data_IF_384974808441
#
_entry.id   IF_384974808441
#
_cell.length_a   1.000
_cell.length_b   1.000
_cell.length_c   1.000
_cell.angle_alpha   90.00
_cell.angle_beta   90.00
_cell.angle_gamma   90.00
#
_symmetry.space_group_name_H-M   'P 1'
#
loop_
_entity.id
_entity.type
_entity.pdbx_description
1 polymer ?
#
# COMPACT_ATOMS: atom_id res chain seq x y z
N UNK A 1 2.37 -5.76 -28.61
CA UNK A 1 2.68 -4.81 -27.29
C UNK A 1 2.29 -3.46 -28.01
N UNK A 2 1.24 -2.55 -27.47
CA UNK A 2 0.97 -1.35 -27.84
C UNK A 2 2.14 -0.53 -27.79
N UNK A 3 2.27 1.06 -28.57
CA UNK A 3 3.11 1.32 -29.32
C UNK A 3 3.47 1.93 -27.61
N UNK A 4 5.12 2.49 -27.71
CA UNK A 4 5.27 3.57 -26.59
C UNK A 4 5.96 2.74 -25.12
N UNK A 5 6.44 1.71 -25.54
CA UNK A 5 7.70 0.59 -24.06
C UNK A 5 8.80 1.03 -24.38
N UNK A 6 9.50 1.00 -23.52
CA UNK A 6 11.00 0.95 -23.40
C UNK A 6 11.50 -0.19 -23.60
N UNK A 7 10.99 -1.22 -22.74
CA UNK A 7 11.01 -2.22 -22.70
C UNK A 7 10.00 -3.40 -22.68
N UNK A 8 9.64 -4.06 -23.42
CA UNK A 8 8.82 -5.05 -23.44
C UNK A 8 8.80 -6.44 -23.46
N UNK A 9 8.33 -7.19 -22.62
CA UNK A 9 8.35 -8.83 -22.08
C UNK A 9 6.87 -9.80 -21.57
N UNK A 10 7.21 -10.53 -22.38
CA UNK A 10 5.84 -11.44 -21.94
C UNK A 10 6.15 -12.77 -22.75
N UNK A 11 6.06 -13.36 -21.58
CA UNK A 11 6.22 -15.02 -21.77
C UNK A 11 5.12 -15.84 -21.45
N UNK A 12 3.94 -16.28 -22.06
CA UNK A 12 2.94 -17.09 -21.67
C UNK A 12 3.44 -18.47 -21.42
N UNK A 13 4.77 -18.69 -21.09
CA UNK A 13 4.46 -20.37 -21.42
C UNK A 13 5.93 -20.70 -20.96
N UNK A 14 6.17 -21.27 -19.69
CA UNK A 14 8.25 -22.00 -19.29
C UNK A 14 8.59 -20.69 -18.44
N UNK A 15 9.19 -21.56 -17.62
CA UNK A 15 10.65 -20.63 -16.81
C UNK A 15 11.09 -19.73 -17.57
N UNK A 16 11.71 -18.42 -17.21
CA UNK A 16 12.51 -17.65 -17.87
C UNK A 16 13.52 -17.09 -17.07
N UNK A 17 14.82 -17.18 -16.74
CA UNK A 17 15.76 -16.37 -16.23
C UNK A 17 15.59 -14.87 -17.28
N UNK A 18 15.20 -14.11 -16.91
CA UNK A 18 15.44 -12.67 -17.22
C UNK A 18 16.49 -11.61 -16.44
N UNK A 19 17.09 -11.29 -17.08
CA UNK A 19 18.21 -9.97 -16.58
C UNK A 19 18.13 -8.92 -17.44
N UNK A 20 17.25 -7.77 -16.83
CA UNK A 20 17.42 -6.21 -17.53
C UNK A 20 18.42 -5.30 -16.61
N UNK A 21 19.10 -5.13 -17.20
CA UNK A 21 20.62 -4.26 -16.26
C UNK A 21 21.07 -3.27 -16.81
N UNK A 22 21.66 -2.04 -16.26
CA UNK A 22 22.16 -1.25 -16.60
C UNK A 22 21.58 -0.22 -18.53
N UNK A 23 20.11 -0.24 -18.15
CA UNK A 23 20.11 0.47 -19.20
C UNK A 23 19.12 1.81 -18.98
N UNK A 24 18.93 3.01 -19.88
CA UNK A 24 19.22 4.45 -19.70
C UNK A 24 17.36 4.20 -20.46
N UNK A 25 16.24 4.46 -20.11
CA UNK A 25 15.08 4.45 -20.96
C UNK A 25 14.38 5.96 -20.12
N UNK A 26 13.84 6.96 -21.25
CA UNK A 26 13.33 7.84 -21.05
C UNK A 26 12.29 8.74 -22.41
N UNK A 27 11.19 9.25 -21.45
CA UNK A 27 10.29 9.54 -22.07
C UNK A 27 9.35 8.35 -23.35
N UNK A 28 9.07 7.83 -22.53
CA UNK A 28 8.23 6.91 -23.09
C UNK A 28 6.54 6.78 -23.08
N UNK A 29 6.10 6.42 -24.13
CA UNK A 29 4.92 7.09 -24.21
C UNK A 29 3.57 6.26 -23.27
N UNK A 30 4.12 5.11 -23.13
CA UNK A 30 3.58 4.26 -22.37
C UNK A 30 4.37 3.75 -20.80
N UNK A 31 4.58 2.61 -21.04
CA UNK A 31 5.81 1.41 -20.19
C UNK A 31 7.02 1.83 -20.12
N UNK A 32 7.95 2.31 -19.04
CA UNK A 32 9.31 2.01 -19.12
C UNK A 32 9.76 0.31 -19.73
N UNK A 33 9.17 0.21 -18.38
CA UNK A 33 9.80 -1.68 -18.21
C UNK A 33 8.18 -2.62 -18.17
N UNK A 34 7.82 -3.02 -19.01
CA UNK A 34 6.76 -3.89 -18.58
C UNK A 34 7.08 -5.71 -19.25
N UNK A 35 6.42 -6.07 -18.02
CA UNK A 35 6.64 -7.75 -17.91
C UNK A 35 5.36 -7.80 -17.96
N UNK A 36 4.93 -8.97 -18.34
CA UNK A 36 3.45 -9.86 -18.15
C UNK A 36 3.62 -11.18 -18.52
N UNK A 37 2.88 -11.52 -17.90
CA UNK A 37 2.63 -13.19 -18.12
C UNK A 37 4.30 -13.93 -17.88
N UNK A 38 4.76 -13.70 -17.00
CA UNK A 38 6.43 -14.00 -16.65
C UNK A 38 6.42 -15.16 -15.76
N UNK A 39 6.85 -16.44 -15.55
CA UNK A 39 7.34 -17.68 -14.90
C UNK A 39 8.60 -17.44 -14.60
N UNK A 40 9.10 -17.85 -13.78
CA UNK A 40 10.64 -17.85 -13.21
C UNK A 40 11.36 -16.56 -12.40
N UNK A 41 12.58 -16.52 -12.82
CA UNK A 41 13.04 -15.71 -12.00
C UNK A 41 13.66 -14.10 -12.96
N UNK A 42 13.26 -12.99 -12.38
CA UNK A 42 13.51 -12.03 -13.09
C UNK A 42 14.08 -10.78 -12.15
N UNK A 43 15.14 -10.51 -12.77
CA UNK A 43 15.96 -9.61 -12.07
C UNK A 43 16.02 -8.10 -12.91
N UNK A 44 15.79 -7.34 -12.50
CA UNK A 44 15.71 -5.50 -13.27
C UNK A 44 16.73 -4.48 -11.93
N UNK A 45 18.03 -4.64 -12.69
CA UNK A 45 18.97 -3.88 -11.34
C UNK A 45 19.57 -3.40 -12.48
N UNK A 46 19.66 -1.77 -11.50
CA UNK A 46 20.65 -0.89 -12.47
C UNK A 46 19.95 0.15 -13.46
N UNK A 47 19.07 -0.13 -13.52
CA UNK A 47 18.36 1.16 -14.80
C UNK A 47 17.97 2.47 -14.30
N UNK A 48 18.38 3.27 -15.30
CA UNK A 48 17.34 4.81 -15.28
C UNK A 48 16.20 5.02 -15.98
N UNK A 49 15.15 5.30 -15.65
CA UNK A 49 13.59 5.47 -16.27
C UNK A 49 12.92 6.56 -15.60
N UNK A 50 12.65 7.30 -17.19
CA UNK A 50 12.74 8.61 -16.64
C UNK A 50 11.64 9.45 -17.53
N UNK A 51 10.89 10.34 -17.20
CA UNK A 51 9.82 11.11 -17.65
C UNK A 51 8.38 9.86 -18.81
N UNK A 52 8.42 9.06 -17.90
CA UNK A 52 7.51 7.95 -18.96
C UNK A 52 5.96 8.49 -18.51
N UNK A 53 5.87 9.00 -19.74
CA UNK A 53 4.41 9.98 -20.13
C UNK A 53 3.47 8.78 -20.20
N UNK A 54 2.43 9.00 -19.77
CA UNK A 54 1.10 8.47 -19.71
C UNK A 54 0.56 9.10 -21.05
N UNK A 55 0.38 8.49 -22.14
CA UNK A 55 -0.68 9.13 -23.22
C UNK A 55 -2.26 8.73 -23.25
N UNK A 56 -3.00 9.27 -22.41
CA UNK A 56 -4.08 9.02 -22.08
C UNK A 56 -5.08 9.70 -23.35
N UNK A 57 -4.56 9.72 -24.25
CA UNK A 57 -4.99 9.96 -25.81
C UNK A 57 -5.60 8.08 -26.36
N UNK A 58 -6.47 7.84 -26.05
CA UNK A 58 -6.99 6.76 -26.35
C UNK A 58 -7.43 6.87 -27.93
N UNK A 59 -6.12 5.96 -28.67
CA UNK A 59 -6.53 6.12 -30.55
C UNK A 59 -8.00 5.23 -30.71
N UNK A 60 -9.26 6.63 -30.33
CA UNK A 60 -10.19 5.70 -30.90
C UNK A 60 -10.06 5.29 -32.32
N UNK A 61 -10.67 4.25 -32.39
CA UNK A 61 -10.73 3.22 -33.69
C UNK A 61 -11.09 4.59 -35.01
N UNK A 62 -11.26 5.58 -34.80
CA UNK A 62 -11.73 6.92 -35.63
C UNK A 62 -10.17 7.52 -36.28
N UNK A 63 -9.44 7.10 -35.36
CA UNK A 63 -8.07 7.79 -35.84
C UNK A 63 -7.12 6.64 -36.77
N UNK A 64 -7.58 5.33 -36.73
CA UNK A 64 -6.75 4.53 -37.57
C UNK A 64 -7.15 4.28 -38.78
N UNK A 65 -8.43 5.49 -39.38
CA UNK A 65 -8.69 5.86 -40.56
C UNK A 65 -7.45 6.68 -41.46
N UNK A 66 -6.44 7.30 -40.78
CA UNK A 66 -5.59 8.04 -41.44
C UNK A 66 -4.14 8.27 -40.24
N UNK A 67 -3.50 6.65 -40.07
CA UNK A 67 -2.51 6.39 -40.06
C UNK A 67 -1.95 6.32 -41.93
N UNK A 68 -1.03 6.80 -42.83
CA UNK A 68 -0.21 6.25 -43.69
C UNK A 68 0.59 5.47 -43.37
N UNK A 69 0.29 4.04 -43.88
CA UNK A 69 1.22 3.27 -43.24
C UNK A 69 2.31 2.92 -44.52
N UNK A 70 2.34 3.53 -45.72
CA UNK A 70 2.96 3.40 -46.89
C UNK A 70 4.13 4.00 -46.66
N UNK A 71 4.83 4.42 -45.82
CA UNK A 71 6.01 5.03 -45.64
C UNK A 71 6.86 3.69 -45.08
N UNK A 72 6.26 2.15 -44.89
CA UNK A 72 7.08 0.83 -44.21
C UNK A 72 6.80 -0.05 -45.25
N UNK A 73 6.80 0.37 -46.70
CA UNK A 73 7.32 -0.30 -47.90
C UNK A 73 8.47 -1.45 -48.04
N UNK A 74 9.15 -2.10 -46.91
CA UNK A 74 10.17 -2.84 -46.59
C UNK A 74 9.90 -3.97 -45.48
N UNK A 75 8.52 -4.11 -45.24
CA UNK A 75 8.45 -5.22 -44.40
C UNK A 75 7.43 -6.05 -45.15
N UNK A 76 8.18 -6.55 -46.16
CA UNK A 76 7.71 -8.33 -46.79
C UNK A 76 7.71 -9.44 -45.83
N UNK A 77 6.84 -9.32 -44.71
CA UNK A 77 6.70 -10.54 -44.28
C UNK A 77 5.73 -10.50 -42.82
N UNK A 78 4.66 -10.19 -42.85
CA UNK A 78 3.64 -10.54 -41.76
C UNK A 78 1.98 -10.26 -42.60
N UNK A 79 2.01 -12.23 -43.46
CA UNK A 79 0.81 -12.66 -43.63
C UNK A 79 -0.01 -13.76 -42.80
N UNK A 80 0.49 -13.71 -41.15
CA UNK A 80 -0.32 -14.29 -40.59
C UNK A 80 -0.58 -13.52 -39.41
N UNK A 81 -2.18 -12.81 -39.55
CA UNK A 81 -3.20 -12.47 -38.69
C UNK A 81 -4.19 -13.48 -38.27
N UNK A 82 -3.89 -14.86 -38.48
CA UNK A 82 -4.33 -15.95 -38.17
C UNK A 82 -4.85 -16.12 -36.65
N UNK A 83 -3.44 -15.89 -35.93
CA UNK A 83 -3.32 -16.01 -34.28
C UNK A 83 -4.16 -15.67 -33.32
N UNK A 84 -5.53 -15.46 -33.51
CA UNK A 84 -6.65 -14.76 -32.67
C UNK A 84 -6.36 -14.80 -30.87
N UNK A 85 -5.67 -16.04 -30.88
CA UNK A 85 -4.86 -15.88 -29.36
C UNK A 85 -3.83 -14.57 -29.12
N UNK A 86 -3.02 -14.40 -30.22
CA UNK A 86 -2.07 -12.91 -29.67
C UNK A 86 -3.33 -11.52 -30.06
N UNK A 87 -4.33 -11.31 -30.56
CA UNK A 87 -5.00 -10.48 -30.87
C UNK A 87 -5.50 -10.52 -28.90
N UNK A 88 -6.12 -11.77 -28.76
CA UNK A 88 -6.32 -12.02 -27.45
C UNK A 88 -5.94 -11.50 -26.29
N UNK A 89 -4.57 -11.77 -26.24
CA UNK A 89 -3.57 -11.58 -25.26
C UNK A 89 -3.22 -10.39 -25.53
N UNK A 90 -3.73 -9.52 -26.86
CA UNK A 90 -3.25 -8.09 -26.88
C UNK A 90 -4.14 -7.38 -26.05
N UNK A 91 -5.53 -7.78 -26.37
CA UNK A 91 -7.25 -7.22 -26.03
C UNK A 91 -7.07 -7.29 -24.32
N UNK A 92 -6.14 -8.46 -24.22
CA UNK A 92 -6.16 -8.74 -22.17
C UNK A 92 -5.04 -7.67 -21.97
N UNK A 93 -4.07 -7.24 -22.92
CA UNK A 93 -3.08 -6.45 -22.20
C UNK A 93 -3.17 -5.10 -22.59
N UNK A 94 -4.53 -4.92 -22.88
CA UNK A 94 -4.90 -3.53 -23.00
C UNK A 94 -6.26 -3.36 -22.40
N UNK A 95 -6.37 -4.23 -21.52
CA UNK A 95 -7.77 -4.64 -21.18
C UNK A 95 -7.22 -4.55 -19.24
N UNK A 96 -6.00 -5.14 -18.94
CA UNK A 96 -5.58 -4.94 -17.58
C UNK A 96 -5.46 -3.31 -17.77
N UNK A 97 -6.53 -2.98 -16.18
CA UNK A 97 -6.58 -1.66 -15.93
C UNK A 97 -5.98 -1.10 -15.45
N UNK A 98 -4.75 -1.32 -15.65
CA UNK A 98 -3.60 -0.09 -15.10
C UNK A 98 -3.72 1.10 -16.11
N UNK A 99 -3.20 1.71 -15.77
CA UNK A 99 -2.86 2.79 -16.17
C UNK A 99 -1.86 3.37 -17.25
N UNK A 100 -1.33 4.20 -17.76
CA UNK A 100 -0.01 3.84 -18.79
C UNK A 100 0.74 5.31 -17.79
N UNK A 101 1.95 5.04 -18.09
CA UNK A 101 3.06 6.29 -17.53
C UNK A 101 3.95 6.05 -16.38
N UNK A 102 3.93 4.18 -16.70
CA UNK A 102 4.81 3.98 -15.48
C UNK A 102 6.03 3.46 -15.72
N UNK A 103 6.83 3.20 -14.80
CA UNK A 103 8.63 3.42 -14.56
C UNK A 103 8.75 1.54 -14.99
N UNK A 104 8.14 1.06 -13.54
CA UNK A 104 8.35 -0.27 -14.11
C UNK A 104 6.83 -1.27 -13.50
N UNK A 105 6.18 -2.00 -14.32
CA UNK A 105 5.46 -2.72 -14.63
C UNK A 105 5.49 -4.46 -14.35
N UNK A 106 4.95 -4.67 -13.77
CA UNK A 106 5.16 -6.51 -13.62
C UNK A 106 3.56 -6.77 -13.01
N UNK A 107 3.10 -7.21 -14.35
CA UNK A 107 1.06 -7.60 -14.30
C UNK A 107 0.96 -9.00 -14.77
N UNK A 108 0.06 -9.59 -14.21
CA UNK A 108 -0.09 -11.05 -14.45
C UNK A 108 0.92 -12.12 -14.24
N UNK A 109 1.61 -12.48 -13.28
CA UNK A 109 2.77 -13.50 -13.24
C UNK A 109 1.57 -15.31 -12.62
N UNK A 110 0.90 -15.49 -13.59
CA UNK A 110 0.47 -17.12 -13.35
C UNK A 110 0.59 -18.07 -12.27
N UNK A 111 2.51 -18.17 -11.97
CA UNK A 111 3.16 -18.99 -11.34
C UNK A 111 4.33 -18.50 -10.76
N UNK A 112 4.93 -19.26 -9.91
CA UNK A 112 5.77 -18.51 -8.92
C UNK A 112 7.07 -18.13 -9.72
N UNK A 113 6.95 -16.92 -9.17
CA UNK A 113 7.46 -15.30 -9.93
C UNK A 113 8.58 -15.05 -8.75
N UNK A 114 9.90 -15.43 -9.05
CA UNK A 114 11.30 -14.97 -8.14
C UNK A 114 11.65 -13.47 -8.88
N UNK A 115 11.09 -12.29 -8.70
CA UNK A 115 11.33 -10.66 -8.75
C UNK A 115 12.43 -10.26 -7.83
N UNK A 116 13.47 -9.03 -8.51
CA UNK A 116 14.18 -8.89 -7.67
C UNK A 116 14.11 -7.15 -8.58
N UNK A 117 13.77 -6.62 -7.80
CA UNK A 117 14.12 -4.87 -8.52
C UNK A 117 15.07 -4.49 -7.76
N UNK A 118 15.76 -4.05 -8.28
CA UNK A 118 17.52 -3.38 -8.00
C UNK A 118 17.95 -2.64 -8.04
N UNK A 119 18.25 -1.48 -7.44
CA UNK A 119 19.44 -0.34 -7.66
C UNK A 119 18.98 0.98 -9.17
N UNK A 120 17.28 0.83 -8.83
CA UNK A 120 16.74 1.23 -9.95
C UNK A 120 16.25 3.02 -9.54
N UNK A 121 17.17 3.76 -10.95
CA UNK A 121 16.69 5.35 -10.63
C UNK A 121 15.60 5.22 -11.47
N UNK A 122 14.18 5.23 -10.67
CA UNK A 122 13.22 5.63 -11.80
C UNK A 122 12.13 7.30 -11.46
N UNK A 123 11.95 8.39 -12.38
CA UNK A 123 11.87 9.39 -11.23
C UNK A 123 10.62 9.97 -12.58
N UNK A 124 9.76 10.97 -12.41
CA UNK A 124 9.17 11.69 -13.21
C UNK A 124 8.13 11.03 -13.85
N UNK A 125 7.34 9.95 -13.50
CA UNK A 125 6.87 8.53 -14.59
C UNK A 125 4.95 9.61 -13.89
N UNK A 126 4.33 9.47 -15.22
CA UNK A 126 3.26 9.94 -14.88
C UNK A 126 2.10 8.99 -14.25
N UNK A 127 2.13 8.22 -13.68
CA UNK A 127 1.57 7.13 -12.55
C UNK A 127 2.29 6.68 -11.66
N UNK A 128 2.89 5.46 -11.79
CA UNK A 128 3.47 4.84 -10.65
C UNK A 128 4.87 4.24 -10.78
N UNK A 129 6.11 5.22 -9.97
CA UNK A 129 7.22 4.34 -9.87
C UNK A 129 7.28 2.86 -10.39
N UNK A 130 7.10 2.16 -9.14
CA UNK A 130 7.02 0.80 -9.79
C UNK A 130 5.85 0.44 -9.29
N UNK A 131 5.10 -0.55 -10.34
CA UNK A 131 3.37 -1.40 -10.18
C UNK A 131 4.25 -2.83 -10.24
N UNK A 132 3.32 -3.49 -9.03
CA UNK A 132 2.97 -5.22 -9.54
C UNK A 132 1.61 -4.94 -9.03
N UNK A 133 1.32 -6.17 -10.27
CA UNK A 133 0.22 -5.94 -10.20
C UNK A 133 -0.93 -7.60 -10.63
N UNK A 134 -1.35 -7.72 -9.45
CA UNK A 134 -2.19 -9.31 -9.79
C UNK A 134 -1.10 -10.23 -9.66
N UNK A 135 -0.34 -10.30 -8.90
CA UNK A 135 0.62 -11.45 -8.43
C UNK A 135 0.00 -12.57 -8.26
N UNK A 136 0.12 -13.58 -8.63
CA UNK A 136 -0.54 -15.23 -7.95
C UNK A 136 0.50 -15.53 -7.19
N UNK A 137 1.58 -15.90 -7.52
CA UNK A 137 2.20 -16.53 -6.58
C UNK A 137 3.62 -16.25 -6.94
N UNK A 138 4.48 -15.70 -5.74
CA UNK A 138 5.59 -15.33 -6.22
C UNK A 138 6.58 -14.57 -4.56
N UNK A 139 7.58 -14.08 -5.04
CA UNK A 139 8.69 -14.00 -3.66
C UNK A 139 9.12 -12.61 -4.89
N UNK A 140 8.80 -11.35 -4.72
CA UNK A 140 9.21 -10.68 -4.97
C UNK A 140 9.92 -8.98 -3.59
N UNK A 141 11.07 -8.81 -3.84
CA UNK A 141 11.99 -8.04 -3.64
C UNK A 141 12.52 -6.66 -4.35
N UNK A 142 12.06 -5.53 -3.25
CA UNK A 142 12.70 -4.31 -4.40
C UNK A 142 13.77 -3.66 -2.93
N UNK A 143 14.77 -3.40 -4.02
CA UNK A 143 15.58 -2.86 -2.87
C UNK A 143 17.01 -1.75 -3.42
N UNK A 144 16.97 -0.98 -2.50
CA UNK A 144 17.92 0.15 -3.49
C UNK A 144 17.73 1.15 -4.27
N UNK A 145 16.29 1.04 -4.23
CA UNK A 145 15.70 2.08 -5.59
C UNK A 145 15.65 3.30 -5.28
N UNK A 146 16.06 4.10 -6.02
CA UNK A 146 15.54 5.47 -5.71
C UNK A 146 14.40 5.95 -6.45
N UNK A 147 12.92 6.23 -6.07
CA UNK A 147 11.53 6.60 -6.80
C UNK A 147 11.18 7.94 -6.34
N UNK A 148 11.18 8.67 -7.41
CA UNK A 148 10.17 10.04 -7.13
C UNK A 148 9.98 10.74 -8.44
N UNK A 149 8.63 11.96 -7.61
CA UNK A 149 8.39 12.80 -8.43
C UNK A 149 7.33 11.76 -9.77
N UNK A 150 6.76 10.63 -8.96
CA UNK A 150 5.53 10.16 -9.73
C UNK A 150 4.42 11.31 -9.91
N UNK A 151 3.73 11.49 -10.89
CA UNK A 151 2.63 12.27 -11.16
C UNK A 151 1.64 11.44 -11.07
N UNK A 152 0.35 11.53 -10.38
CA UNK A 152 -0.49 10.97 -10.92
C UNK A 152 -2.02 11.65 -11.48
N UNK A 153 -3.16 10.98 -11.59
CA UNK A 153 -4.31 12.13 -11.94
C UNK A 153 -5.24 10.92 -11.37
N UNK A 154 -6.43 11.97 -10.58
CA UNK A 154 -7.42 11.08 -9.61
C UNK A 154 -8.35 10.79 -10.78
N UNK A 155 -8.57 9.57 -11.73
CA UNK A 155 -9.60 9.15 -11.73
C UNK A 155 -10.73 8.70 -11.58
N UNK A 156 -12.07 9.70 -11.46
CA UNK A 156 -13.58 9.61 -11.11
C UNK A 156 -13.75 8.11 -11.02
N UNK A 157 -13.38 6.96 -11.21
CA UNK A 157 -14.51 6.02 -11.59
C UNK A 157 -14.00 4.36 -10.90
N UNK A 158 -13.58 4.35 -9.73
CA UNK A 158 -13.40 3.05 -9.01
C UNK A 158 -12.33 2.48 -9.56
N UNK A 159 -11.26 2.68 -10.57
CA UNK A 159 -9.63 2.57 -10.94
C UNK A 159 -8.89 2.82 -9.41
N UNK A 160 -7.76 2.25 -9.33
CA UNK A 160 -6.54 2.37 -7.93
C UNK A 160 -6.58 4.04 -8.36
N UNK A 161 -6.22 4.73 -7.27
CA UNK A 161 -5.35 5.99 -7.51
C UNK A 161 -3.58 6.08 -8.13
N UNK A 162 -3.56 6.65 -9.14
CA UNK A 162 -1.96 7.26 -9.53
C UNK A 162 -1.52 7.74 -8.78
N UNK A 163 0.14 7.61 -9.05
CA UNK A 163 0.80 8.59 -8.60
C UNK A 163 1.72 7.94 -7.19
N UNK A 164 1.71 6.85 -6.91
CA UNK A 164 2.29 6.28 -5.75
C UNK A 164 3.74 6.04 -6.47
N UNK A 165 4.87 5.96 -5.66
CA UNK A 165 5.97 5.45 -5.85
C UNK A 165 5.91 3.66 -5.86
N UNK A 166 5.45 2.90 -5.34
CA UNK A 166 5.32 1.87 -5.18
C UNK A 166 4.07 1.27 -4.80
N UNK A 167 3.49 0.78 -5.89
CA UNK A 167 2.17 0.30 -5.81
C UNK A 167 2.66 -1.19 -6.23
N UNK A 168 1.98 -2.18 -5.07
CA UNK A 168 1.56 -3.81 -4.92
C UNK A 168 0.26 -4.04 -4.54
N UNK A 169 -0.54 -4.60 -5.92
CA UNK A 169 -1.97 -5.22 -5.86
C UNK A 169 -1.77 -6.65 -6.04
N UNK A 170 -2.76 -7.03 -4.59
CA UNK A 170 -2.04 -8.87 -4.83
C UNK A 170 -3.62 -9.28 -4.18
N UNK A 171 -4.40 -9.50 -5.22
CA UNK A 171 -5.68 -10.07 -5.21
C UNK A 171 -6.05 -11.60 -5.24
N UNK A 172 -5.17 -12.47 -5.84
CA UNK A 172 -5.53 -14.03 -5.78
C UNK A 172 -3.83 -14.66 -5.45
N UNK A 173 -3.83 -15.95 -4.62
CA UNK A 173 -2.73 -16.84 -4.29
C UNK A 173 -1.97 -16.30 -3.13
N UNK A 174 -0.23 -16.67 -3.14
CA UNK A 174 0.45 -16.24 -2.31
C UNK A 174 1.43 -15.72 -2.48
N UNK A 175 1.79 -14.04 -2.16
CA UNK A 175 2.36 -13.25 -1.88
C UNK A 175 3.86 -13.03 -0.85
N UNK A 176 5.06 -13.27 -1.19
CA UNK A 176 5.92 -13.05 -0.50
C UNK A 176 6.70 -11.28 -0.78
N UNK A 177 6.59 -10.07 -0.39
CA UNK A 177 7.03 -8.82 -0.49
C UNK A 177 7.90 -8.70 0.20
N UNK A 178 9.11 -8.06 -0.01
CA UNK A 178 10.36 -7.53 0.37
C UNK A 178 10.48 -6.21 -0.11
N UNK A 179 10.20 -5.35 0.35
CA UNK A 179 10.42 -4.06 0.00
C UNK A 179 11.47 -3.30 1.38
N UNK A 180 12.87 -4.08 0.76
CA UNK A 180 14.19 -3.92 1.90
C UNK A 180 15.23 -3.25 1.70
N UNK A 181 15.68 -2.42 2.37
CA UNK A 181 16.90 -1.72 2.71
C UNK A 181 17.24 -0.76 1.41
N UNK A 182 17.50 0.77 1.52
CA UNK A 182 18.17 1.91 1.17
C UNK A 182 16.89 2.13 -0.10
N UNK A 183 15.56 1.93 -0.02
CA UNK A 183 14.54 2.65 -0.91
C UNK A 183 14.42 4.14 -0.18
N UNK A 184 14.65 4.60 -1.30
CA UNK A 184 14.33 6.49 -1.36
C UNK A 184 12.94 6.54 -2.01
N UNK A 185 12.55 6.71 -1.70
CA UNK A 185 10.72 7.06 -1.87
C UNK A 185 10.53 8.35 -1.45
N UNK A 186 10.73 9.07 -2.64
CA UNK A 186 10.16 10.81 -2.01
C UNK A 186 8.84 11.51 -3.26
N UNK A 187 8.75 12.36 -2.78
CA UNK A 187 7.89 13.77 -3.77
C UNK A 187 6.80 13.09 -5.24
N UNK A 188 6.20 12.17 -4.13
CA UNK A 188 5.36 11.34 -5.10
C UNK A 188 3.80 12.05 -4.78
N UNK A 189 3.03 11.75 -6.07
CA UNK A 189 1.91 12.67 -5.75
C UNK A 189 1.14 12.38 -5.44
N UNK A 190 0.84 10.56 -4.89
CA UNK A 190 -0.06 9.67 -3.93
C UNK A 190 1.24 9.20 -2.66
N UNK A 191 0.42 8.17 -2.27
CA UNK A 191 1.27 7.61 -1.44
C UNK A 191 2.91 7.21 -1.81
N UNK A 192 3.68 7.11 -0.51
CA UNK A 192 5.01 6.75 -1.10
C UNK A 192 5.30 5.06 -1.38
N UNK A 193 4.71 4.18 -0.39
CA UNK A 193 4.33 2.93 -0.67
C UNK A 193 3.07 2.43 -0.50
N UNK A 194 1.89 2.11 -1.53
CA UNK A 194 0.92 1.12 -1.31
C UNK A 194 0.71 0.16 -1.29
N UNK A 195 0.38 -0.89 -0.24
CA UNK A 195 -0.03 -1.94 -0.93
C UNK A 195 -1.15 -2.47 -0.57
N UNK A 196 -2.22 -3.56 -1.40
CA UNK A 196 -3.32 -3.86 -1.46
C UNK A 196 -3.48 -5.28 -1.46
N UNK A 197 -3.73 -6.14 -0.14
CA UNK A 197 -4.04 -7.11 -0.68
C UNK A 197 -5.70 -7.68 -0.72
N UNK A 198 -6.60 -8.14 -1.10
CA UNK A 198 -7.39 -8.31 -1.52
C UNK A 198 -8.05 -8.36 -2.91
N UNK A 199 -9.32 -9.41 -2.80
CA UNK A 199 -10.14 -9.34 -4.26
C UNK A 199 -11.30 -8.42 -4.01
N UNK A 200 -11.40 -7.20 -4.58
CA UNK A 200 -12.24 -6.23 -4.60
C UNK A 200 -14.01 -6.98 -4.88
N UNK A 201 -13.72 -8.16 -5.89
CA UNK A 201 -14.86 -8.75 -6.72
C UNK A 201 -15.98 -9.76 -5.38
N UNK A 202 -14.47 -9.93 -4.38
CA UNK A 202 -14.94 -10.98 -3.18
C UNK A 202 -15.63 -12.05 -3.82
N UNK A 203 -14.88 -12.78 -5.48
CA UNK A 203 -14.52 -13.93 -5.44
C UNK A 203 -13.43 -15.15 -5.30
N UNK A 204 -12.66 -14.44 -5.77
CA UNK A 204 -11.16 -15.32 -5.15
C UNK A 204 -11.10 -15.42 -3.21
N UNK A 205 -11.02 -16.26 -2.82
CA UNK A 205 -10.94 -17.17 -1.20
C UNK A 205 -9.08 -17.55 -1.33
N UNK A 206 -8.81 -17.49 0.01
CA UNK A 206 -7.66 -17.82 0.01
C UNK A 206 -6.36 -17.27 0.05
N UNK A 207 -6.36 -15.89 -0.44
CA UNK A 207 -5.78 -15.07 -0.83
C UNK A 207 -4.22 -14.95 0.63
N UNK A 208 -3.04 -14.73 0.58
CA UNK A 208 -1.99 -14.83 1.91
C UNK A 208 -1.29 -14.49 1.32
N UNK A 209 -0.64 -13.12 1.94
CA UNK A 209 0.38 -12.69 2.19
C UNK A 209 1.85 -12.66 3.49
N UNK A 210 2.66 -12.40 2.88
CA UNK A 210 3.75 -12.25 3.95
C UNK A 210 4.53 -10.91 3.25
N UNK A 211 4.92 -9.55 4.03
CA UNK A 211 4.46 -8.66 4.08
C UNK A 211 6.09 -7.87 4.92
N UNK A 212 7.33 -7.49 4.21
CA UNK A 212 8.52 -7.09 5.13
C UNK A 212 8.46 -5.59 3.94
N UNK A 213 8.65 -4.44 5.20
CA UNK A 213 8.83 -3.37 4.62
C UNK A 213 10.39 -2.86 5.67
N UNK A 214 11.10 -2.72 5.63
CA UNK A 214 12.41 -2.83 6.58
C UNK A 214 13.87 -1.71 5.79
N UNK A 215 14.14 -0.93 6.39
CA UNK A 215 15.28 -0.24 6.50
C UNK A 215 14.92 1.25 5.08
N UNK A 216 14.26 1.44 4.78
CA UNK A 216 13.64 2.61 4.11
C UNK A 216 13.39 3.94 3.87
N UNK A 217 13.60 4.93 3.06
CA UNK A 217 13.29 6.22 3.72
C UNK A 217 12.27 6.70 2.58
N UNK A 218 10.77 7.40 3.04
CA UNK A 218 10.15 7.58 2.80
C UNK A 218 9.19 9.05 3.13
N UNK A 219 9.65 9.76 2.31
CA UNK A 219 9.14 11.61 2.58
C UNK A 219 8.66 12.18 1.41
N UNK A 220 8.23 13.11 2.03
CA UNK A 220 7.12 14.37 1.14
C UNK A 220 6.16 13.89 0.10
N UNK A 221 5.86 12.98 0.21
CA UNK A 221 4.66 11.93 -0.69
C UNK A 221 3.18 13.08 -0.28
N UNK A 222 2.23 12.41 -0.88
CA UNK A 222 0.80 13.37 -1.41
C UNK A 222 1.08 14.59 -1.93
N UNK A 223 1.79 15.55 -2.73
CA UNK A 223 2.57 16.76 -3.52
C UNK A 223 0.87 17.58 -3.95
N UNK A 224 -0.04 17.12 -3.82
CA UNK A 224 -1.20 17.83 -4.52
C UNK A 224 -2.31 17.35 -3.44
N UNK A 225 -2.53 18.22 -2.31
CA UNK A 225 -3.52 18.18 -1.53
C UNK A 225 -4.33 18.89 -1.96
N UNK A 226 -5.62 18.54 -1.79
CA UNK A 226 -7.23 19.30 -1.83
C UNK A 226 -7.51 18.29 -3.41
N UNK A 227 -7.72 16.98 -3.43
CA UNK A 227 -8.89 16.62 -3.90
C UNK A 227 -10.36 17.43 -2.90
N UNK A 228 -10.90 18.35 -3.94
CA UNK A 228 -12.03 19.28 -2.92
C UNK A 228 -13.43 18.07 -3.25
N UNK A 229 -13.39 16.99 -3.61
CA UNK A 229 -14.07 15.96 -3.49
C UNK A 229 -14.44 14.99 -3.00
N UNK A 230 -12.98 14.44 -2.79
CA UNK A 230 -12.92 13.42 -1.90
C UNK A 230 -11.95 14.31 -0.11
N UNK A 231 -13.40 13.67 1.03
CA UNK A 231 -12.56 13.92 2.08
C UNK A 231 -11.12 13.41 2.64
N UNK A 232 -10.25 12.68 2.02
CA UNK A 232 -9.33 11.88 1.93
C UNK A 232 -8.13 12.47 1.56
N UNK A 233 -7.70 13.62 2.16
CA UNK A 233 -5.97 13.44 2.06
C UNK A 233 -5.19 12.45 2.15
N UNK A 234 -4.72 12.23 0.83
CA UNK A 234 -4.11 11.11 0.31
C UNK A 234 -2.77 11.32 0.15
N UNK A 235 -1.80 10.55 0.24
CA UNK A 235 -0.64 10.71 0.58
C UNK A 235 0.46 10.35 1.82
N UNK A 236 0.36 9.05 2.36
CA UNK A 236 0.63 8.25 3.18
C UNK A 236 2.33 7.86 2.79
N UNK A 237 2.89 7.87 3.80
CA UNK A 237 4.14 7.04 3.43
C UNK A 237 4.06 5.73 3.24
N UNK A 238 3.42 4.85 3.89
CA UNK A 238 3.31 3.52 4.01
C UNK A 238 1.95 3.29 4.16
N UNK A 239 1.00 2.79 3.17
CA UNK A 239 -0.33 2.60 3.28
C UNK A 239 -0.36 0.65 2.69
N UNK A 240 -1.35 0.15 3.37
CA UNK A 240 -1.47 -0.95 3.44
C UNK A 240 -3.21 -1.76 3.71
N UNK A 241 -3.76 -1.88 2.51
CA UNK A 241 -5.23 -2.24 2.52
C UNK A 241 -5.38 -3.45 2.56
N UNK A 242 -6.27 -4.20 3.22
CA UNK A 242 -6.49 -5.47 3.42
C UNK A 242 -8.37 -5.35 3.09
N UNK A 243 -7.88 -6.56 2.22
CA UNK A 243 -9.80 -6.83 2.28
C UNK A 243 -10.11 -7.96 1.96
N UNK A 244 -11.73 -8.43 2.29
CA UNK A 244 -12.27 -9.68 1.68
C UNK A 244 -11.40 -11.19 2.16
N UNK A 245 -11.66 -12.06 1.99
CA UNK A 245 -10.84 -13.30 2.31
C UNK A 245 -9.73 -13.20 2.37
N UNK A 246 -8.87 -12.07 3.12
CA UNK A 246 -7.44 -12.35 3.49
C UNK A 246 -6.30 -12.69 4.54
N UNK A 247 -5.61 -13.31 4.27
CA UNK A 247 -4.50 -13.81 5.38
C UNK A 247 -3.65 -13.30 5.05
N UNK A 248 -2.76 -11.74 5.86
CA UNK A 248 -1.60 -11.81 5.93
C UNK A 248 -0.99 -12.46 6.85
N UNK A 249 -0.24 -12.78 6.77
CA UNK A 249 0.60 -13.98 7.98
C UNK A 249 1.45 -13.25 9.00
N UNK A 250 2.17 -12.46 8.13
CA UNK A 250 3.21 -11.53 8.99
C UNK A 250 3.22 -10.63 8.30
N UNK A 251 3.50 -9.33 8.77
CA UNK A 251 3.44 -8.05 8.39
C UNK A 251 4.55 -7.05 9.49
N UNK A 252 6.03 -6.85 8.73
CA UNK A 252 6.70 -6.06 9.59
C UNK A 252 7.15 -4.99 9.01
N UNK A 253 6.76 -3.58 9.85
CA UNK A 253 7.13 -2.44 9.26
C UNK A 253 8.45 -2.41 10.14
N UNK A 254 9.79 -2.26 9.71
CA UNK A 254 10.88 -2.16 10.79
C UNK A 254 11.63 -1.20 10.19
N UNK A 255 12.55 -0.14 11.06
CA UNK A 255 13.57 0.64 10.77
C UNK A 255 13.48 1.18 9.53
N UNK A 256 12.17 2.07 9.50
CA UNK A 256 12.27 3.34 7.98
C UNK A 256 12.39 4.44 8.76
N UNK A 257 12.35 5.04 7.75
CA UNK A 257 12.63 6.76 8.17
C UNK A 257 11.52 7.08 7.24
N UNK A 258 10.47 8.39 8.03
CA UNK A 258 9.02 8.72 7.02
C UNK A 258 8.97 9.72 7.94
N UNK A 259 9.12 10.96 6.99
CA UNK A 259 8.60 12.15 7.01
C UNK A 259 8.27 13.16 5.76
N UNK A 260 7.33 13.92 6.57
CA UNK A 260 6.83 15.10 5.81
C UNK A 260 5.49 14.87 4.60
N UNK A 261 5.16 13.78 5.27
CA UNK A 261 3.68 13.18 3.93
C UNK A 261 2.95 13.93 4.13
N UNK A 262 1.83 14.04 3.30
CA UNK A 262 0.67 14.86 3.07
C UNK A 262 -0.55 13.98 3.97
N UNK A 263 -0.48 12.63 4.08
CA UNK A 263 -1.34 11.99 4.83
C UNK A 263 -0.86 11.79 6.28
N UNK A 264 -0.81 9.69 6.08
CA UNK A 264 -0.33 9.45 7.61
C UNK A 264 0.98 8.92 7.47
N UNK A 265 2.06 8.71 8.10
CA UNK A 265 3.39 7.82 8.19
C UNK A 265 3.25 6.50 7.64
N UNK A 266 2.39 5.48 8.45
CA UNK A 266 1.84 4.47 8.15
C UNK A 266 0.48 4.57 8.50
N UNK A 267 -0.66 3.92 7.24
CA UNK A 267 -1.46 3.72 7.83
C UNK A 267 -1.98 2.02 6.88
N UNK A 268 -2.55 1.56 8.18
CA UNK A 268 -2.84 0.50 7.88
C UNK A 268 -4.54 -0.18 8.34
N UNK A 269 -5.09 -0.23 7.05
CA UNK A 269 -6.65 -0.45 6.96
C UNK A 269 -7.30 -1.68 6.46
N UNK A 270 -8.28 -2.34 7.75
CA UNK A 270 -8.81 -3.65 6.86
C UNK A 270 -10.31 -2.90 6.95
N UNK A 271 -10.96 -3.78 5.47
CA UNK A 271 -12.24 -3.31 5.40
C UNK A 271 -12.58 -2.46 5.50
N UNK A 272 -11.83 -1.39 4.47
CA UNK A 272 -12.26 0.04 4.83
C UNK A 272 -11.97 0.19 3.17
N UNK A 273 -13.13 0.09 2.20
CA UNK A 273 -12.99 -0.68 1.18
C UNK A 273 -13.24 1.32 0.68
N UNK A 274 -13.47 2.58 1.22
CA UNK A 274 -13.29 3.77 0.28
C UNK A 274 -12.51 4.64 -0.71
N UNK A 275 -11.31 2.75 -1.49
CA UNK A 275 -10.35 2.71 -2.21
C UNK A 275 -11.09 2.75 -3.58
N UNK A 276 -12.07 1.32 -3.44
CA UNK A 276 -12.76 0.98 -4.83
C UNK A 276 -14.13 1.32 -4.32
N UNK A 277 -14.99 2.18 -5.26
CA UNK A 277 -16.64 2.30 -5.10
C UNK A 277 -17.22 1.24 -5.47
N UNK A 278 -16.78 -0.03 -5.40
CA UNK A 278 -17.90 -1.20 -5.56
C UNK A 278 -18.54 -1.48 -4.14
N UNK A 279 -19.38 -1.30 -4.24
CA UNK A 279 -20.55 -1.68 -3.36
C UNK A 279 -20.78 -2.87 -2.16
N UNK A 280 -19.18 -3.61 -2.65
CA UNK A 280 -19.44 -5.14 -1.95
C UNK A 280 -19.30 -5.12 -0.19
N UNK A 281 -20.35 -4.44 0.41
CA UNK A 281 -20.40 -4.93 1.56
C UNK A 281 -20.10 -6.27 2.34
N UNK A 282 -19.63 -7.36 1.63
CA UNK A 282 -19.30 -8.25 2.16
C UNK A 282 -18.16 -8.04 3.39
N UNK A 283 -18.55 -8.95 4.35
CA UNK A 283 -17.89 -8.52 5.54
C UNK A 283 -16.61 -9.36 5.73
N UNK A 284 -16.13 -9.23 5.24
CA UNK A 284 -14.36 -9.59 5.19
C UNK A 284 -14.30 -10.34 6.09
N UNK A 285 -13.58 -11.87 5.98
CA UNK A 285 -13.00 -12.07 7.20
C UNK A 285 -11.10 -12.21 6.93
N UNK A 286 -10.83 -10.58 6.68
CA UNK A 286 -9.62 -10.14 6.84
C UNK A 286 -8.85 -10.44 7.76
N UNK A 287 -7.69 -11.17 7.70
CA UNK A 287 -6.96 -11.56 9.13
C UNK A 287 -5.28 -10.87 8.71
N UNK A 288 -4.93 -10.05 9.43
CA UNK A 288 -3.82 -9.93 9.83
C UNK A 288 -3.24 -10.62 11.21
N UNK A 289 -2.68 -11.87 10.85
CA UNK A 289 -1.40 -12.37 11.66
C UNK A 289 -0.06 -11.94 11.98
N UNK A 290 0.22 -11.35 13.30
CA UNK A 290 1.37 -11.14 13.47
C UNK A 290 2.10 -9.49 12.37
N UNK A 291 1.42 -8.67 12.75
CA UNK A 291 1.91 -7.41 12.38
C UNK A 291 2.52 -6.82 13.61
N UNK A 292 4.09 -6.22 12.95
CA UNK A 292 4.81 -5.29 13.77
C UNK A 292 5.50 -4.56 13.07
N UNK A 293 5.05 -3.40 13.89
CA UNK A 293 5.64 -1.68 13.50
C UNK A 293 6.67 -1.65 14.33
N UNK A 294 7.75 -1.46 14.16
CA UNK A 294 8.81 -1.27 14.95
C UNK A 294 10.32 -0.72 15.00
N UNK A 295 10.83 0.10 15.42
CA UNK A 295 12.58 0.77 14.91
C UNK A 295 12.05 1.98 13.94
N UNK A 296 10.78 2.39 13.81
CA UNK A 296 10.88 3.31 12.52
C UNK A 296 10.87 5.06 13.44
N UNK A 297 11.45 5.76 12.33
CA UNK A 297 11.65 7.17 12.61
C UNK A 297 10.50 7.72 12.16
N UNK A 298 9.28 8.06 12.68
CA UNK A 298 7.78 8.98 11.69
C UNK A 298 7.71 10.19 12.62
N UNK A 299 8.41 11.45 11.31
CA UNK A 299 8.11 12.41 12.00
C UNK A 299 7.37 13.48 10.40
N UNK A 300 6.54 14.54 11.23
CA UNK A 300 6.15 15.31 10.55
C UNK A 300 5.45 15.47 9.56
N UNK A 301 4.10 13.94 9.65
CA UNK A 301 3.42 14.13 8.94
C UNK A 301 2.23 14.79 9.14
N UNK A 302 1.45 15.20 8.13
CA UNK A 302 0.13 16.04 7.80
C UNK A 302 -0.79 15.43 8.80
N UNK A 303 -0.80 14.53 8.60
CA UNK A 303 -2.37 13.51 9.72
C UNK A 303 -1.51 12.74 10.78
N UNK A 304 -1.54 11.89 11.08
CA UNK A 304 -0.99 10.70 12.02
C UNK A 304 0.07 10.00 11.65
N UNK A 305 1.17 9.73 12.69
CA UNK A 305 2.26 9.07 12.60
C UNK A 305 1.53 7.79 11.79
N UNK A 306 1.14 6.94 13.02
CA UNK A 306 1.25 5.58 12.81
C UNK A 306 -0.70 5.54 12.63
N UNK A 307 -1.24 4.85 11.68
CA UNK A 307 -3.29 4.75 11.65
C UNK A 307 -3.57 3.62 11.20
N UNK A 308 -3.89 2.77 11.95
CA UNK A 308 -4.61 1.44 12.33
C UNK A 308 -6.11 1.36 12.41
N UNK A 309 -6.90 0.86 11.58
CA UNK A 309 -8.02 0.73 11.58
C UNK A 309 -8.73 -0.50 10.81
N UNK A 310 -9.39 -0.73 11.64
CA UNK A 310 -10.10 -2.24 11.51
C UNK A 310 -12.01 -1.91 11.54
N UNK A 311 -12.40 -2.01 10.32
CA UNK A 311 -14.02 -2.10 10.17
C UNK A 311 -14.58 -3.86 10.15
N UNK A 312 -13.22 -4.45 9.88
CA UNK A 312 -13.74 -6.00 9.75
C UNK A 312 -12.69 -6.79 10.11
N UNK A 313 -12.56 -8.41 10.47
CA UNK A 313 -12.09 -8.97 10.13
C UNK A 313 -11.34 -9.06 12.01
N UNK A 314 -10.01 -9.85 11.91
CA UNK A 314 -9.04 -9.94 12.80
C UNK A 314 -8.29 -9.77 12.74
N UNK A 315 -7.09 -8.68 13.78
CA UNK A 315 -5.94 -8.14 13.43
C UNK A 315 -5.28 -8.48 15.05
N UNK A 316 -3.73 -9.36 14.80
CA UNK A 316 -2.78 -8.93 16.22
C UNK A 316 -1.56 -8.29 15.61
N UNK A 317 -1.50 -7.06 16.28
CA UNK A 317 -0.83 -5.99 15.83
C UNK A 317 0.54 -5.82 17.03
N UNK A 318 1.57 -5.62 16.70
CA UNK A 318 2.24 -4.87 18.03
C UNK A 318 3.37 -4.06 17.32
N UNK A 319 2.88 -2.67 18.15
CA UNK A 319 4.01 -1.58 17.83
C UNK A 319 4.76 -1.09 18.86
N UNK A 320 5.88 -1.18 18.55
CA UNK A 320 6.70 -1.31 19.47
C UNK A 320 8.14 -0.87 19.41
N UNK A 321 9.09 -0.01 19.90
CA UNK A 321 10.14 0.30 19.66
C UNK A 321 10.67 1.38 18.52
N UNK A 322 9.60 2.41 18.21
CA UNK A 322 9.60 3.66 17.49
C UNK A 322 10.65 4.37 18.44
N UNK A 323 11.87 4.83 18.04
CA UNK A 323 12.69 6.29 18.26
C UNK A 323 12.08 6.98 18.81
N UNK A 324 11.60 7.43 17.57
CA UNK A 324 10.45 8.86 17.27
C UNK A 324 10.12 9.13 16.96
N UNK A 325 8.52 8.89 17.30
CA UNK A 325 7.18 9.36 16.61
C UNK A 325 7.12 11.06 17.14
N UNK A 326 7.19 11.85 15.79
CA UNK A 326 6.86 12.92 16.42
C UNK A 326 6.88 14.41 15.65
N UNK A 327 6.32 15.56 16.16
CA UNK A 327 5.73 16.68 15.39
C UNK A 327 4.65 16.52 13.85
N UNK A 328 3.51 15.30 14.16
CA UNK A 328 3.03 15.25 13.05
C UNK A 328 1.63 15.95 13.44
N UNK A 329 0.88 16.20 12.51
CA UNK A 329 -0.40 17.39 12.14
C UNK A 329 -1.55 16.64 13.33
N UNK A 330 -1.74 15.72 13.25
CA UNK A 330 -2.73 14.54 13.99
C UNK A 330 -1.80 13.49 14.96
N UNK A 331 -2.40 13.13 15.02
CA UNK A 331 -1.76 11.67 16.63
C UNK A 331 -0.73 11.12 16.01
N UNK A 332 0.41 11.01 17.22
CA UNK A 332 1.45 9.96 16.56
C UNK A 332 0.88 9.10 16.31
N UNK A 333 -0.04 7.99 17.27
CA UNK A 333 -0.50 6.72 17.06
C UNK A 333 -1.81 6.82 17.08
N UNK A 334 -2.48 6.31 16.30
CA UNK A 334 -4.26 6.41 16.47
C UNK A 334 -4.50 4.99 16.15
N UNK A 335 -5.40 4.13 16.46
CA UNK A 335 -6.05 3.08 16.33
C UNK A 335 -7.84 3.02 16.33
N UNK A 336 -7.82 2.75 15.68
CA UNK A 336 -9.92 2.67 15.28
C UNK A 336 -10.26 1.48 15.15
N UNK A 337 -10.98 0.97 16.01
CA UNK A 337 -11.88 -0.65 15.46
C UNK A 337 -13.39 -0.08 15.61
N UNK A 338 -13.73 -0.32 14.23
CA UNK A 338 -14.90 0.37 13.59
C UNK A 338 -15.31 0.57 12.33
N UNK A 339 -16.77 -0.33 12.11
CA UNK A 339 -17.28 -0.67 11.03
C UNK A 339 -18.63 -0.45 10.57
N UNK A 340 -19.30 -0.53 9.78
CA UNK A 340 -20.69 -0.63 9.47
C UNK A 340 -21.14 -2.09 9.15
N UNK A 341 -20.26 -2.72 8.89
CA UNK A 341 -20.16 -4.06 8.19
C UNK A 341 -20.48 -5.28 9.17
N UNK A 342 -21.07 -6.06 8.63
CA UNK A 342 -21.19 -7.34 9.47
C UNK A 342 -20.71 -8.13 9.78
N UNK A 343 -19.58 -8.18 10.89
CA UNK A 343 -18.44 -9.29 11.26
C UNK A 343 -18.26 -8.55 12.37
N UNK A 344 -17.56 -9.34 12.87
CA UNK A 344 -16.35 -9.25 14.46
C UNK A 344 -15.56 -8.40 14.54
N UNK A 345 -15.20 -7.50 14.09
CA UNK A 345 -14.02 -6.43 13.74
C UNK A 345 -13.32 -6.72 15.31
N UNK A 346 -11.93 -7.53 15.40
CA UNK A 346 -11.67 -7.69 16.70
C UNK A 346 -9.84 -6.97 16.34
N UNK A 347 -9.55 -5.96 17.27
CA UNK A 347 -7.86 -5.37 17.21
C UNK A 347 -7.48 -5.80 18.64
N UNK A 348 -6.31 -6.61 18.35
CA UNK A 348 -5.60 -6.94 19.64
C UNK A 348 -3.67 -6.38 19.37
N UNK A 349 -3.79 -5.34 19.76
CA UNK A 349 -2.40 -4.44 19.76
C UNK A 349 -1.96 -4.34 20.90
N UNK A 350 -0.51 -4.77 21.14
CA UNK A 350 0.44 -4.45 21.76
C UNK A 350 1.17 -3.24 21.55
N UNK A 351 1.25 -2.21 22.01
CA UNK A 351 1.93 -0.91 22.03
C UNK A 351 2.30 -0.37 22.97
N UNK A 352 4.27 -0.83 22.72
CA UNK A 352 5.21 -0.71 23.81
C UNK A 352 6.72 0.34 23.48
N UNK A 353 7.12 0.70 24.25
CA UNK A 353 8.61 1.03 23.90
C UNK A 353 8.70 2.14 22.99
N UNK A 354 7.41 2.81 22.53
CA UNK A 354 7.59 3.97 21.66
C UNK A 354 8.20 5.63 22.25
N UNK A 355 8.57 6.56 21.81
CA UNK A 355 8.95 7.66 21.84
C UNK A 355 8.03 8.87 21.18
N UNK A 356 7.18 9.40 22.24
CA UNK A 356 6.19 10.15 21.07
C UNK A 356 6.64 11.36 21.82
N UNK A 357 6.83 12.18 20.71
CA UNK A 357 6.93 13.79 21.06
C UNK A 357 6.17 14.99 20.33
N UNK A 358 5.72 15.92 20.89
CA UNK A 358 5.07 17.22 19.86
C UNK A 358 4.01 16.71 18.67
N UNK A 359 3.14 15.60 19.04
CA UNK A 359 1.88 15.80 17.57
C UNK A 359 0.81 16.56 18.00
N UNK A 360 0.17 16.95 17.14
CA UNK A 360 -0.82 18.05 17.48
C UNK A 360 -2.44 17.19 16.95
N UNK A 361 -3.65 17.46 17.81
CA UNK A 361 -3.32 18.63 18.50
C UNK A 361 -3.47 18.12 20.14
N UNK A 362 -2.64 16.89 20.06
CA UNK A 362 -2.14 15.77 21.53
C UNK A 362 -1.46 14.73 20.21
N UNK A 363 -0.11 14.18 21.74
CA UNK A 363 0.61 13.42 21.06
C UNK A 363 -0.26 11.74 21.84
N UNK A 364 -1.16 11.75 21.29
CA UNK A 364 -2.48 10.50 22.13
C UNK A 364 -2.13 9.66 20.95
N UNK A 365 -2.88 8.67 21.71
CA UNK A 365 -3.32 7.34 21.06
C UNK A 365 -4.70 7.56 21.81
N UNK A 366 -5.27 7.52 20.09
CA UNK A 366 -6.37 7.65 20.34
C UNK A 366 -7.29 6.09 19.68
N UNK A 367 -8.05 5.46 21.05
CA UNK A 367 -8.71 4.62 20.37
C UNK A 367 -9.83 5.14 20.37
N UNK A 368 -11.20 4.71 18.92
CA UNK A 368 -12.08 5.08 18.80
C UNK A 368 -12.67 3.98 17.84
N UNK A 369 -14.21 3.54 19.01
CA UNK A 369 -15.34 2.60 17.94
C UNK A 369 -16.10 3.80 17.67
N UNK A 370 -16.09 4.17 15.93
CA UNK A 370 -16.62 5.47 15.81
C UNK A 370 -18.29 4.72 15.33
N UNK A 371 -19.07 5.66 15.65
CA UNK A 371 -20.25 5.78 15.54
C UNK A 371 -21.40 5.13 15.04
N UNK A 372 -21.71 3.52 15.15
CA UNK A 372 -22.32 2.35 15.00
C UNK A 372 -21.92 1.46 15.90
N UNK A 373 -23.65 1.31 16.71
CA UNK A 373 -23.41 -0.15 17.38
C UNK A 373 -22.61 -1.22 16.78
N UNK A 374 -21.47 -1.96 17.16
CA UNK A 374 -21.37 -2.97 16.36
C UNK A 374 -21.70 -3.75 17.53
N UNK A 375 -22.39 -4.52 17.39
CA UNK A 375 -22.45 -5.91 18.03
C UNK A 375 -21.16 -6.27 17.62
N UNK A 376 -20.58 -6.31 18.56
CA UNK A 376 -19.26 -7.55 19.27
C UNK A 376 -17.99 -7.40 18.85
N UNK A 377 -17.71 -6.11 18.28
CA UNK A 377 -16.40 -5.70 18.25
C UNK A 377 -15.82 -6.00 19.45
N UNK A 378 -14.17 -6.07 19.64
CA UNK A 378 -13.74 -6.15 20.54
C UNK A 378 -11.77 -5.41 20.33
N UNK A 379 -11.65 -4.36 20.80
CA UNK A 379 -10.24 -3.98 21.21
C UNK A 379 -9.66 -4.13 22.36
N UNK A 380 -8.89 -4.77 22.34
CA UNK A 380 -7.72 -5.68 23.21
C UNK A 380 -6.52 -4.60 23.03
N UNK A 381 -5.67 -4.01 24.13
CA UNK A 381 -5.00 -2.76 24.15
C UNK A 381 -3.99 -3.56 25.19
N UNK A 382 -2.55 -3.73 25.14
CA UNK A 382 -1.32 -3.69 26.48
C UNK A 382 -0.91 -1.96 25.76
N UNK A 383 0.05 -1.33 26.64
CA UNK A 383 0.39 0.25 26.79
C UNK A 383 1.65 0.01 27.44
N UNK A 384 2.66 -0.57 27.62
CA UNK A 384 3.69 -1.09 28.41
C UNK A 384 4.53 -0.28 27.95
N UNK A 385 5.43 0.68 29.53
CA UNK A 385 6.23 1.51 29.00
C UNK A 385 6.87 2.33 27.81
N UNK A 386 5.70 3.06 26.77
CA UNK A 386 5.87 4.36 26.18
C UNK A 386 6.47 5.12 26.88
N UNK A 387 7.25 6.34 26.02
CA UNK A 387 6.80 7.97 26.84
C UNK A 387 6.65 8.59 25.89
N UNK A 388 5.76 9.44 25.95
CA UNK A 388 5.62 10.42 25.74
C UNK A 388 5.58 11.71 26.31
N UNK A 389 5.89 12.68 25.57
CA UNK A 389 5.48 14.21 26.55
C UNK A 389 4.13 14.89 26.43
N UNK A 390 3.54 14.10 25.93
CA UNK A 390 2.19 14.77 26.49
C UNK A 390 0.82 13.43 26.94
N UNK A 391 -0.28 13.64 26.94
CA UNK A 391 -1.18 13.13 27.39
C UNK A 391 -1.81 11.69 26.39
N UNK A 392 -2.16 10.43 26.82
CA UNK A 392 -2.84 9.25 26.16
C UNK A 392 -4.77 9.59 26.45
N UNK A 393 -5.54 9.38 25.16
CA UNK A 393 -6.62 9.49 25.31
C UNK A 393 -7.08 8.35 25.14
N UNK A 394 -7.94 7.20 25.94
CA UNK A 394 -8.54 6.45 25.39
C UNK A 394 -9.67 6.85 25.27
N UNK A 395 -10.67 6.65 24.03
CA UNK A 395 -12.34 7.13 23.59
C UNK A 395 -13.27 6.12 23.33
N UNK A 396 -13.50 5.07 24.75
CA UNK A 396 -14.84 3.86 24.60
C UNK A 396 -16.38 5.01 23.86
N UNK A 397 -16.82 4.34 22.77
CA UNK A 397 -17.87 4.70 22.11
C UNK A 397 -18.84 3.47 21.60
N UNK A 398 -18.66 2.57 22.46
CA UNK A 398 -20.06 1.62 22.53
C UNK A 398 -19.77 0.29 22.19
N UNK A 399 -18.65 -0.54 22.59
CA UNK A 399 -18.46 -2.16 22.38
C UNK A 399 -17.35 -2.71 23.72
N UNK A 400 -16.48 -3.13 23.45
CA UNK A 400 -15.91 -3.80 24.16
C UNK A 400 -14.05 -3.15 24.08
N UNK A 401 -13.68 -2.38 25.42
CA UNK A 401 -11.96 -2.04 25.42
C UNK A 401 -11.75 -2.92 26.88
N UNK A 402 -10.95 -3.54 26.49
CA UNK A 402 -9.82 -3.95 27.37
C UNK A 402 -8.31 -3.17 27.42
N UNK A 403 -8.00 -3.29 28.24
CA UNK A 403 -6.84 -2.03 28.47
C UNK A 403 -6.21 -3.43 30.08
N UNK A 404 -4.95 -4.08 29.16
CA UNK A 404 -3.89 -4.53 30.38
C UNK A 404 -3.35 -3.33 30.48
N UNK A 405 -2.55 -3.89 31.84
CA UNK A 405 -1.83 -2.72 32.54
C UNK A 405 -1.97 -1.30 32.70
N UNK A 406 -3.19 -1.11 33.21
CA UNK A 406 -3.70 0.58 33.19
C UNK A 406 -2.57 0.93 33.87
N UNK A 407 -2.30 0.59 35.71
CA UNK A 407 -1.50 1.20 36.73
C UNK A 407 0.02 1.25 36.16
N UNK A 408 0.84 0.41 35.40
CA UNK A 408 2.02 -0.03 34.70
C UNK A 408 2.01 1.44 33.71
N UNK A 409 1.13 1.94 32.83
CA UNK A 409 1.44 2.98 31.97
C UNK A 409 1.62 4.31 32.68
N UNK A 410 1.58 4.75 33.84
CA UNK A 410 2.36 5.52 34.83
C UNK A 410 3.43 5.81 35.40
N UNK A 411 4.31 4.97 35.10
CA UNK A 411 5.63 5.04 35.35
C UNK A 411 6.22 5.53 34.56
N UNK A 412 6.06 5.31 33.17
CA UNK A 412 7.36 6.20 32.77
C UNK A 412 6.82 6.91 31.58
N UNK A 413 5.88 7.18 31.40
CA UNK A 413 4.93 7.98 31.14
C UNK A 413 4.97 8.91 31.71
N UNK A 414 5.28 10.33 30.75
CA UNK A 414 6.00 12.07 31.18
C UNK A 414 4.25 13.09 30.79
N UNK A 415 3.21 11.92 30.37
CA UNK A 415 2.10 12.69 30.71
C UNK A 415 1.09 12.23 31.42
N UNK A 416 -0.26 12.95 31.10
CA UNK A 416 -1.44 12.02 31.75
C UNK A 416 -2.46 11.12 31.05
N UNK A 417 -2.88 10.38 31.16
CA UNK A 417 -3.58 9.18 30.72
C UNK A 417 -5.17 9.68 31.19
N UNK A 418 -5.90 9.77 30.31
CA UNK A 418 -7.22 10.48 30.50
C UNK A 418 -8.30 9.43 29.46
N UNK A 419 -9.41 9.46 30.23
CA UNK A 419 -10.78 8.63 29.43
C UNK A 419 -11.92 9.56 29.14
N UNK A 420 -12.45 9.12 27.72
CA UNK A 420 -13.53 9.99 27.49
C UNK A 420 -14.40 9.04 27.08
N UNK A 421 -15.80 9.26 27.32
CA UNK A 421 -16.61 9.50 28.51
C UNK A 421 -15.83 8.78 29.60
N UNK A 422 -15.51 9.30 30.75
CA UNK A 422 -14.87 8.71 31.87
C UNK A 422 -15.57 6.82 32.07
N UNK A 423 -14.45 5.79 31.96
CA UNK A 423 -15.29 4.52 31.72
C UNK A 423 -15.69 4.41 33.04
N UNK A 424 -16.73 3.89 33.32
CA UNK A 424 -17.29 3.17 34.55
C UNK A 424 -16.66 2.32 34.85
N UNK A 425 -16.17 1.17 34.27
CA UNK A 425 -15.07 0.42 35.10
C UNK A 425 -14.16 -0.32 33.46
N UNK A 426 -12.87 0.28 33.34
CA UNK A 426 -12.14 -0.61 32.82
C UNK A 426 -11.97 -2.13 33.37
N UNK A 427 -12.20 -2.92 32.87
CA UNK A 427 -12.52 -4.59 33.06
C UNK A 427 -10.81 -5.08 32.63
N UNK A 428 -10.19 -5.46 34.46
CA UNK A 428 -8.41 -5.63 33.81
C UNK A 428 -8.83 -6.96 32.95
N UNK A 429 -8.35 -7.48 31.68
CA UNK A 429 -8.30 -7.78 30.87
C UNK A 429 -7.69 -9.22 30.98
N UNK A 430 -8.73 -10.26 31.36
CA UNK A 430 -7.96 -11.77 31.59
C UNK A 430 -7.59 -12.44 30.23
N UNK A 431 -7.58 -12.06 29.39
CA UNK A 431 -7.59 -13.08 28.19
C UNK A 431 -7.18 -12.19 26.78
N UNK A 432 -6.63 -11.09 26.70
CA UNK A 432 -6.21 -10.14 25.64
C UNK A 432 -5.18 -10.42 24.97
N UNK A 433 -4.05 -11.08 25.86
CA UNK A 433 -3.05 -11.54 25.01
C UNK A 433 -2.45 -12.93 25.77
#
# INVERSE_FOLDING_TARGET
>A
FPVGQGIAFTNDSGDVNLTISNNRILRNLNQGILLTDINGTVNIDSNTITDTEGNLSVITAAGLGALDFSALTNITAIDDFSNQAALDTMADLIASDLPTGQGIVVATAPNALSLIINNNEISNNHSQGIALDSLVDGTVAIIGNTITGTSGAFINNGSFPTGQGILAIHDEGNLNLDILENNQVSDNFEDGIAIVVGDPSGTVTGITAAINIDGNTVTNNGMNTLDSTSNDIRGDGIRIFLEGDVAVNSLNVRNNTITGNQDDGIQISQGDLTLVATNNNNGGTSLLNNATISGNTIEEQVQQGINVRSSGGIANLTIENNPSISRNGGEGIFINAGGTVTGTAQLNTDVQLNTLTDNHPNNILLFGLSGIAINGGRLCINLDDNNSSTNYLLTNNMSTLEVESLADVDMRNAGVVGFLPPMVAAVNAVNCF
#
